data_IF_926026610869
#
_entry.id   IF_926026610869
#
_cell.length_a   1.000
_cell.length_b   1.000
_cell.length_c   1.000
_cell.angle_alpha   90.00
_cell.angle_beta   90.00
_cell.angle_gamma   90.00
#
_symmetry.space_group_name_H-M   'P 1'
#
loop_
_entity.id
_entity.type
_entity.pdbx_description
1 polymer ?
#
# COMPACT_ATOMS: atom_id res chain seq x y z
N UNK A 1 70.97 19.26 24.82
CA UNK A 1 70.17 18.81 23.53
C UNK A 1 69.36 18.13 23.33
N UNK A 2 68.39 18.28 23.31
CA UNK A 2 67.43 16.91 23.74
C UNK A 2 65.99 17.26 23.33
N UNK A 3 65.72 17.00 22.15
CA UNK A 3 64.24 15.85 22.01
C UNK A 3 62.74 16.87 22.29
N UNK A 4 62.44 17.46 21.31
CA UNK A 4 61.11 18.30 21.22
C UNK A 4 60.57 17.14 20.08
N UNK A 5 60.61 16.02 19.74
CA UNK A 5 60.10 15.08 18.42
C UNK A 5 59.34 14.55 18.47
N UNK A 6 59.09 14.08 20.14
CA UNK A 6 57.80 12.84 19.84
C UNK A 6 56.54 13.37 20.11
N UNK A 7 56.30 14.57 20.62
CA UNK A 7 55.08 15.32 21.83
C UNK A 7 54.39 15.16 19.78
N UNK A 8 54.74 15.84 18.50
CA UNK A 8 54.20 15.86 17.56
C UNK A 8 53.89 14.25 16.59
N UNK A 9 54.49 13.50 16.75
CA UNK A 9 54.07 12.47 16.09
C UNK A 9 52.47 11.98 17.18
N UNK A 10 52.93 11.66 18.52
CA UNK A 10 51.74 11.10 19.06
C UNK A 10 49.91 11.67 19.19
N UNK A 11 50.29 13.11 18.54
CA UNK A 11 49.04 14.60 18.02
C UNK A 11 48.74 14.14 16.94
N UNK A 12 50.06 13.53 15.88
CA UNK A 12 48.92 13.13 14.36
C UNK A 12 48.29 11.69 14.16
N UNK A 13 49.47 10.69 15.18
CA UNK A 13 48.32 9.75 15.27
C UNK A 13 47.08 9.53 16.08
N UNK A 14 46.80 10.17 17.28
CA UNK A 14 45.55 10.51 17.81
C UNK A 14 44.47 10.73 16.87
N UNK A 15 44.95 12.06 15.80
CA UNK A 15 44.17 12.71 15.07
C UNK A 15 43.64 11.55 13.69
N UNK A 16 44.67 11.15 13.37
CA UNK A 16 44.65 10.04 12.18
C UNK A 16 43.54 8.26 13.07
N UNK A 17 43.32 8.12 14.38
CA UNK A 17 42.59 7.59 14.93
C UNK A 17 41.42 7.78 15.05
N UNK A 18 40.76 9.16 15.77
CA UNK A 18 39.58 9.70 15.54
C UNK A 18 39.09 9.67 13.87
N UNK A 19 39.59 9.96 13.44
CA UNK A 19 39.65 10.18 11.83
C UNK A 19 38.96 8.89 11.49
N UNK A 20 39.40 7.96 11.69
CA UNK A 20 39.15 6.12 11.11
C UNK A 20 37.93 5.86 12.02
N UNK A 21 37.64 5.98 13.31
CA UNK A 21 36.65 6.13 14.23
C UNK A 21 35.32 6.66 13.86
N UNK A 22 35.60 8.16 13.56
CA UNK A 22 34.63 8.39 13.05
C UNK A 22 33.57 8.00 11.56
N UNK A 23 35.04 7.55 10.45
CA UNK A 23 34.73 6.98 9.44
C UNK A 23 33.62 5.46 9.42
N UNK A 24 34.48 4.46 10.44
CA UNK A 24 34.10 3.49 10.85
C UNK A 24 32.43 3.52 11.59
N UNK A 25 32.08 4.73 12.72
CA UNK A 25 31.00 5.39 13.34
C UNK A 25 29.73 5.55 11.88
N UNK A 26 30.06 6.25 10.90
CA UNK A 26 29.29 6.77 9.84
C UNK A 26 28.73 5.92 9.04
N UNK A 27 30.07 4.66 8.53
CA UNK A 27 29.70 3.54 8.18
C UNK A 27 28.83 2.64 8.47
N UNK A 28 28.56 2.16 9.79
CA UNK A 28 27.67 1.40 10.88
C UNK A 28 26.51 2.13 10.95
N UNK A 29 26.35 3.20 11.11
CA UNK A 29 24.91 4.38 11.01
C UNK A 29 24.29 3.96 9.76
N UNK A 30 24.96 4.48 8.73
CA UNK A 30 24.79 4.00 6.97
C UNK A 30 23.70 2.67 6.81
N UNK A 31 25.08 1.79 6.93
CA UNK A 31 24.23 0.37 6.98
C UNK A 31 22.88 0.05 7.86
N UNK A 32 22.96 0.54 8.76
CA UNK A 32 21.82 0.19 9.87
C UNK A 32 20.51 1.04 9.39
N UNK A 33 20.79 2.23 8.82
CA UNK A 33 19.82 3.17 8.41
C UNK A 33 19.29 2.86 7.29
N UNK A 34 20.19 2.20 6.49
CA UNK A 34 19.49 1.73 4.75
C UNK A 34 18.46 0.51 4.74
N UNK A 35 18.41 -0.51 5.32
CA UNK A 35 17.29 -1.13 5.76
C UNK A 35 16.32 -0.55 6.29
N UNK A 36 16.47 -0.37 7.21
CA UNK A 36 15.43 0.46 7.48
C UNK A 36 14.46 1.86 6.94
N UNK A 37 15.27 2.37 6.14
CA UNK A 37 14.30 3.14 4.74
C UNK A 37 13.60 1.96 3.74
N UNK A 38 14.32 0.77 3.21
CA UNK A 38 13.84 0.68 2.68
C UNK A 38 12.28 -0.04 3.35
N UNK A 39 12.40 -0.86 4.64
CA UNK A 39 11.27 -1.08 5.10
C UNK A 39 10.18 -0.06 5.47
N UNK A 40 10.43 1.29 5.15
CA UNK A 40 9.72 2.06 5.47
C UNK A 40 8.49 2.16 4.25
N UNK A 41 9.22 2.42 3.13
CA UNK A 41 8.77 2.40 1.72
C UNK A 41 7.89 1.25 1.26
N UNK A 42 8.36 0.06 2.02
CA UNK A 42 7.57 -1.10 2.00
C UNK A 42 5.99 -1.13 2.48
N UNK A 43 6.57 -0.63 4.30
CA UNK A 43 5.09 -0.50 4.77
C UNK A 43 3.74 0.48 4.21
N UNK A 44 4.41 1.99 3.24
CA UNK A 44 3.76 2.72 3.27
C UNK A 44 3.03 2.26 1.57
N UNK A 45 3.97 1.58 0.90
CA UNK A 45 3.15 0.69 -0.43
C UNK A 45 1.80 -0.14 0.29
N UNK A 46 2.27 -1.13 1.61
CA UNK A 46 1.23 -1.60 1.72
C UNK A 46 -0.02 -0.83 2.75
N UNK A 47 0.50 0.15 3.42
CA UNK A 47 -1.11 0.99 3.63
C UNK A 47 -1.69 1.66 2.70
N UNK A 48 -0.69 1.93 1.90
CA UNK A 48 -2.38 2.33 0.70
C UNK A 48 -2.93 1.50 -0.20
N UNK A 49 -1.89 0.21 -0.23
CA UNK A 49 -3.27 -1.12 -0.81
C UNK A 49 -4.08 -1.46 0.68
N UNK A 50 -4.08 -1.82 1.51
CA UNK A 50 -5.30 -1.85 2.56
C UNK A 50 -5.96 -0.83 2.51
N UNK A 51 -5.67 0.34 2.19
CA UNK A 51 -6.70 1.90 2.18
C UNK A 51 -7.72 1.52 1.20
N UNK A 52 -7.11 1.34 0.03
CA UNK A 52 -8.00 1.24 -1.64
C UNK A 52 -8.86 -0.07 -1.06
N UNK A 53 -8.11 -1.02 -0.35
CA UNK A 53 -9.12 -2.36 -0.61
C UNK A 53 -10.36 -1.87 0.57
N UNK A 54 -9.97 -1.26 1.59
CA UNK A 54 -10.83 -0.67 2.63
C UNK A 54 -11.81 -0.40 1.77
N UNK A 55 -11.52 1.21 1.13
CA UNK A 55 -12.74 1.80 0.81
C UNK A 55 -13.10 1.08 -0.52
N UNK A 56 -12.73 0.10 -1.08
CA UNK A 56 -13.42 -0.69 -2.48
C UNK A 56 -14.43 -1.33 -1.46
N UNK A 57 -14.15 -2.18 -0.54
CA UNK A 57 -14.99 -3.11 0.48
C UNK A 57 -16.61 -1.69 0.39
N UNK A 58 -16.43 -1.07 1.56
CA UNK A 58 -17.35 0.16 1.67
C UNK A 58 -17.88 0.27 0.55
N UNK A 59 -17.74 0.76 -0.69
CA UNK A 59 -18.41 0.76 -2.07
C UNK A 59 -19.48 -0.10 -2.07
N UNK A 60 -18.89 -1.54 -2.32
CA UNK A 60 -19.30 -2.30 -2.94
C UNK A 60 -20.28 -3.00 -1.56
N UNK A 61 -19.88 -2.68 -0.46
CA UNK A 61 -21.09 -2.95 0.74
C UNK A 61 -22.45 -2.16 0.54
N UNK A 62 -21.66 -1.26 -0.08
CA UNK A 62 -22.98 0.49 0.24
C UNK A 62 -23.80 -0.03 -1.15
N UNK A 63 -22.96 -0.33 -2.07
CA UNK A 63 -24.11 -0.56 -3.48
C UNK A 63 -24.31 -1.75 -3.48
N UNK A 64 -24.09 -2.89 -2.94
CA UNK A 64 -25.08 -4.06 -2.56
C UNK A 64 -26.19 -4.18 -1.71
N UNK A 65 -26.01 -3.43 -0.59
CA UNK A 65 -27.23 -2.86 0.30
C UNK A 65 -28.14 -2.35 -1.00
N UNK A 66 -28.02 -1.14 -1.57
CA UNK A 66 -28.96 -0.64 -2.58
C UNK A 66 -29.53 -1.81 -3.65
N UNK A 67 -28.55 -2.44 -4.24
CA UNK A 67 -29.11 -3.65 -5.47
C UNK A 67 -30.29 -4.79 -4.12
N UNK A 68 -29.67 -5.01 -3.51
CA UNK A 68 -30.46 -6.18 -2.58
C UNK A 68 -31.73 -5.51 -2.39
N UNK A 69 -31.84 -4.23 -1.79
CA UNK A 69 -33.13 -3.92 -1.76
C UNK A 69 -34.11 -3.69 -3.05
N UNK A 70 -33.73 -4.45 -3.98
CA UNK A 70 -34.37 -4.18 -5.40
C UNK A 70 -34.20 -3.41 -6.71
N UNK A 71 -32.80 -3.00 -6.80
CA UNK A 71 -32.17 -2.60 -7.64
C UNK A 71 -31.78 -3.27 -9.03
N UNK A 72 -31.08 -4.46 -8.02
CA UNK A 72 -30.82 -5.24 -9.23
C UNK A 72 -31.78 -5.94 -10.38
N UNK A 73 -33.34 -5.56 -10.09
CA UNK A 73 -34.37 -6.11 -11.02
C UNK A 73 -34.25 -5.22 -12.12
N UNK A 74 -33.72 -4.24 -12.17
CA UNK A 74 -33.41 -3.28 -13.46
C UNK A 74 -32.17 -4.36 -14.28
N UNK A 75 -31.76 -5.26 -13.78
CA UNK A 75 -30.93 -5.37 -14.58
C UNK A 75 -31.33 -7.17 -15.28
N UNK A 76 -31.01 -7.54 -16.48
CA UNK A 76 -31.09 -8.95 -16.78
C UNK A 76 -29.81 -9.60 -16.12
N UNK A 77 -30.45 -10.96 -16.68
CA UNK A 77 -29.75 -12.20 -16.07
C UNK A 77 -28.40 -12.11 -16.71
N UNK A 78 -27.31 -12.19 -16.25
CA UNK A 78 -25.76 -11.76 -17.03
C UNK A 78 -24.99 -11.07 -15.90
N UNK A 79 -23.54 -10.62 -17.26
CA UNK A 79 -22.86 -9.90 -16.47
C UNK A 79 -22.72 -8.71 -16.86
N UNK A 80 -22.55 -7.35 -15.78
CA UNK A 80 -22.72 -6.17 -16.52
C UNK A 80 -21.19 -5.27 -16.35
N UNK A 81 -21.08 -4.09 -17.07
CA UNK A 81 -20.51 -3.23 -16.50
C UNK A 81 -21.21 -2.32 -15.48
N UNK A 82 -20.81 -2.33 -13.93
CA UNK A 82 -21.36 -1.36 -12.99
C UNK A 82 -20.82 -0.41 -13.02
N UNK A 83 -21.51 1.02 -12.84
CA UNK A 83 -20.78 1.92 -12.39
C UNK A 83 -21.57 2.53 -11.14
N UNK A 84 -20.60 2.34 -9.75
CA UNK A 84 -21.49 3.11 -8.34
C UNK A 84 -21.45 4.38 -8.29
N UNK A 85 -22.98 4.47 -7.93
CA UNK A 85 -23.44 5.84 -7.62
C UNK A 85 -22.51 6.47 -6.38
N UNK A 86 -21.52 6.03 -5.48
CA UNK A 86 -20.92 6.47 -4.37
C UNK A 86 -19.81 7.59 -4.66
N UNK A 87 -19.77 8.53 -4.44
CA UNK A 87 -18.37 9.89 -4.90
C UNK A 87 -17.21 9.55 -4.70
N UNK A 88 -17.37 8.56 -3.34
CA UNK A 88 -15.80 7.84 -3.45
C UNK A 88 -15.43 7.34 -4.02
N UNK A 89 -15.94 6.56 -5.44
CA UNK A 89 -15.14 5.96 -6.21
C UNK A 89 -13.55 6.91 -7.13
N UNK A 90 -14.14 7.73 -7.19
CA UNK A 90 -13.18 8.91 -7.63
C UNK A 90 -11.77 8.88 -6.61
N UNK A 91 -11.38 8.21 -4.88
CA UNK A 91 -10.60 7.80 -4.71
C UNK A 91 -10.03 6.60 -4.50
N UNK A 92 -10.66 5.55 -5.41
CA UNK A 92 -9.87 4.60 -5.78
C UNK A 92 -9.25 4.56 -7.57
N UNK A 93 -7.90 3.53 -7.43
CA UNK A 93 -7.15 3.51 -8.37
C UNK A 93 -7.58 3.05 -9.79
N UNK A 94 -7.62 3.22 -11.01
CA UNK A 94 -7.99 2.76 -11.86
C UNK A 94 -8.66 1.45 -11.79
N UNK A 95 -9.58 1.06 -12.51
CA UNK A 95 -10.13 -0.89 -12.03
C UNK A 95 -11.33 -0.54 -12.40
N UNK A 96 -12.35 -1.49 -12.20
CA UNK A 96 -13.78 -1.70 -12.74
C UNK A 96 -14.59 -2.60 -12.24
N UNK A 97 -16.29 -2.09 -11.76
CA UNK A 97 -17.07 -3.05 -11.16
C UNK A 97 -17.51 -3.97 -12.28
N UNK A 98 -18.25 -4.60 -11.85
CA UNK A 98 -18.48 -5.90 -12.48
C UNK A 98 -19.92 -6.39 -11.57
N UNK A 99 -20.98 -6.15 -12.17
CA UNK A 99 -22.27 -7.14 -11.50
C UNK A 99 -22.70 -7.74 -12.40
N UNK A 100 -23.02 -9.17 -12.00
CA UNK A 100 -23.32 -10.50 -12.11
C UNK A 100 -24.83 -10.89 -11.63
N UNK A 101 -25.84 -11.16 -12.37
CA UNK A 101 -26.93 -11.17 -11.82
C UNK A 101 -27.45 -12.99 -12.26
N UNK A 102 -27.78 -13.58 -11.47
CA UNK A 102 -28.02 -14.83 -11.31
C UNK A 102 -30.07 -15.21 -10.71
N UNK A 103 -30.49 -16.14 -11.49
CA UNK A 103 -31.75 -16.08 -10.63
C UNK A 103 -31.90 -16.42 -9.35
N UNK A 104 -30.61 -16.45 -8.51
CA UNK A 104 -30.42 -16.57 -7.14
C UNK A 104 -29.27 -16.09 -6.34
N UNK A 105 -28.99 -15.13 -7.00
CA UNK A 105 -28.44 -14.86 -6.40
C UNK A 105 -27.60 -13.15 -7.30
N UNK A 106 -26.90 -12.51 -6.42
CA UNK A 106 -26.69 -11.20 -7.43
C UNK A 106 -25.07 -11.28 -6.91
N UNK A 107 -24.11 -11.02 -7.54
CA UNK A 107 -22.66 -10.72 -7.47
C UNK A 107 -21.84 -8.96 -7.85
N UNK A 108 -21.00 -8.61 -6.61
CA UNK A 108 -20.59 -7.23 -6.99
C UNK A 108 -19.40 -7.42 -7.01
N UNK A 109 -18.56 -7.15 -8.34
CA UNK A 109 -16.72 -7.20 -7.58
C UNK A 109 -16.47 -6.14 -8.31
N UNK A 110 -15.14 -5.54 -7.39
CA UNK A 110 -14.14 -4.51 -8.39
C UNK A 110 -13.05 -5.17 -8.47
N UNK A 111 -12.76 -5.06 -9.44
CA UNK A 111 -11.50 -5.45 -9.98
C UNK A 111 -10.23 -4.37 -10.11
N UNK A 112 -9.27 -4.05 -9.92
CA UNK A 112 -7.95 -2.87 -10.08
C UNK A 112 -7.59 -3.49 -11.18
N UNK A 113 -7.12 -2.31 -11.88
CA UNK A 113 -6.41 -1.99 -12.98
C UNK A 113 -4.84 -2.19 -12.77
N UNK A 114 -4.23 -2.22 -11.64
CA UNK A 114 -3.10 -2.68 -10.52
C UNK A 114 -3.07 -3.31 -9.85
N UNK A 115 -1.90 -4.09 -9.81
CA UNK A 115 -1.73 -5.21 -8.97
C UNK A 115 -1.65 -4.54 -7.50
N UNK A 116 -0.82 -3.74 -7.00
CA UNK A 116 -0.72 -2.78 -5.75
C UNK A 116 -1.47 -2.18 -5.14
N UNK A 117 -3.18 -2.33 -5.94
CA UNK A 117 -4.06 -1.90 -5.18
C UNK A 117 -5.23 -2.56 -4.17
N UNK A 118 -4.65 -3.37 -4.05
CA UNK A 118 -4.98 -4.28 -2.35
C UNK A 118 -5.87 -5.49 -2.94
N UNK A 119 -5.71 -5.97 -4.22
CA UNK A 119 -6.32 -6.75 -4.84
C UNK A 119 -8.19 -6.65 -5.15
N UNK A 120 -8.62 -7.40 -5.65
CA UNK A 120 -10.25 -7.41 -5.99
C UNK A 120 -11.07 -7.21 -5.16
N UNK A 121 -12.30 -7.35 -4.99
CA UNK A 121 -13.30 -7.24 -3.79
C UNK A 121 -14.30 -8.03 -4.04
N UNK A 122 -15.31 -8.78 -3.89
CA UNK A 122 -16.84 -9.52 -4.23
C UNK A 122 -17.35 -9.67 -3.25
N UNK A 123 -18.33 -9.28 -3.30
CA UNK A 123 -19.59 -9.77 -2.91
C UNK A 123 -20.45 -10.15 -3.00
N UNK A 124 -21.47 -11.28 -2.64
CA UNK A 124 -22.22 -11.99 -3.47
C UNK A 124 -23.69 -11.81 -2.17
N UNK A 125 -25.06 -11.83 -2.21
CA UNK A 125 -26.26 -11.50 -1.94
C UNK A 125 -26.99 -12.08 -2.80
N UNK A 126 -27.87 -13.57 -1.51
CA UNK A 126 -28.57 -14.89 -2.24
C UNK A 126 -29.90 -13.50 -2.54
N UNK A 127 -30.99 -13.73 -3.60
CA UNK A 127 -31.60 -13.08 -4.03
C UNK A 127 -33.39 -13.84 -4.08
N UNK A 128 -34.31 -13.30 -3.25
CA UNK A 128 -35.76 -13.90 -3.56
C UNK A 128 -36.31 -13.67 -4.80
#
# INVERSE_FOLDING_TARGET
MVTRSSGRRRALMRRGALMTELVVAISIVVVALFPLALAFLNEQKLCRAYYYRALALEIVDGEMEVLAAGEWRAFESGVHAYQPLAPARTNLPPGRFELTVSDRAIRLAWQPGRRDAGGGVVREVKVR
#
